data_IF_563748994802
#
_entry.id   IF_563748994802
#
_cell.length_a   1.000
_cell.length_b   1.000
_cell.length_c   1.000
_cell.angle_alpha   90.00
_cell.angle_beta   90.00
_cell.angle_gamma   90.00
#
_symmetry.space_group_name_H-M   'P 1'
#
loop_
_entity.id
_entity.type
_entity.pdbx_description
1 polymer ?
#
# COMPACT_ATOMS: atom_id res chain seq x y z
N UNK A 1 54.87 -32.85 46.20
CA UNK A 1 53.41 -32.74 45.52
C UNK A 1 52.79 -32.73 46.47
N UNK A 2 52.07 -32.13 47.41
CA UNK A 2 51.00 -32.59 48.16
C UNK A 2 49.46 -32.71 47.45
N UNK A 3 48.56 -33.71 47.86
CA UNK A 3 47.49 -33.90 47.51
C UNK A 3 46.29 -32.97 47.18
N UNK A 4 46.70 -31.67 47.72
CA UNK A 4 46.07 -30.61 47.83
C UNK A 4 46.43 -30.10 46.46
N UNK A 5 47.08 -29.77 46.06
CA UNK A 5 47.77 -29.38 44.74
C UNK A 5 47.31 -30.12 43.32
N UNK A 6 47.34 -31.56 43.49
CA UNK A 6 47.05 -32.03 42.22
C UNK A 6 45.24 -32.60 42.41
N UNK A 7 44.54 -31.95 43.04
CA UNK A 7 42.75 -31.65 43.24
C UNK A 7 42.57 -30.79 43.13
N UNK A 8 43.46 -29.47 43.14
CA UNK A 8 43.64 -27.81 42.46
C UNK A 8 43.77 -27.65 41.44
N UNK A 9 44.90 -28.77 40.71
CA UNK A 9 44.69 -28.75 39.16
C UNK A 9 43.75 -29.05 38.45
N UNK A 10 43.26 -30.25 38.78
CA UNK A 10 42.38 -30.88 38.53
C UNK A 10 40.74 -30.02 38.17
N UNK A 11 40.79 -29.55 39.52
CA UNK A 11 39.49 -28.27 39.63
C UNK A 11 39.82 -27.38 38.03
N UNK A 12 40.93 -26.95 38.03
CA UNK A 12 41.46 -25.47 37.11
C UNK A 12 40.95 -26.08 35.97
N UNK A 13 41.28 -27.25 35.37
CA UNK A 13 41.49 -27.80 34.15
C UNK A 13 40.32 -28.04 33.84
N UNK A 14 39.40 -28.75 34.09
CA UNK A 14 37.83 -28.87 34.07
C UNK A 14 37.09 -27.60 33.96
N UNK A 15 37.28 -26.79 34.82
CA UNK A 15 36.72 -25.30 35.08
C UNK A 15 36.85 -24.69 33.75
N UNK A 16 38.80 -24.42 32.94
CA UNK A 16 38.93 -24.30 32.14
C UNK A 16 38.68 -25.03 30.71
N UNK A 17 37.67 -26.56 30.44
CA UNK A 17 37.25 -27.19 29.86
C UNK A 17 35.54 -26.57 29.49
N UNK A 18 35.26 -26.09 30.53
CA UNK A 18 33.55 -26.16 30.57
C UNK A 18 33.16 -24.33 30.22
N UNK A 19 34.32 -23.58 30.42
CA UNK A 19 34.13 -21.90 29.87
C UNK A 19 34.67 -22.23 27.99
N UNK A 20 35.68 -23.29 27.85
CA UNK A 20 36.27 -23.36 26.57
C UNK A 20 34.95 -23.78 25.18
N UNK A 21 33.62 -24.67 26.54
CA UNK A 21 32.56 -25.11 25.85
C UNK A 21 31.72 -23.98 25.96
N UNK A 22 31.53 -23.10 26.59
CA UNK A 22 30.43 -22.37 26.92
C UNK A 22 30.77 -21.03 25.78
N UNK A 23 32.39 -20.61 25.58
CA UNK A 23 32.89 -19.68 24.45
C UNK A 23 32.71 -20.24 23.01
N UNK A 24 32.60 -21.21 23.14
CA UNK A 24 32.37 -22.22 21.61
C UNK A 24 30.43 -22.22 21.34
N UNK A 25 30.19 -22.32 22.75
CA UNK A 25 28.38 -22.20 22.39
C UNK A 25 28.13 -20.59 21.41
N UNK A 26 28.66 -19.71 23.02
CA UNK A 26 28.14 -18.42 22.81
C UNK A 26 28.96 -17.92 21.08
N UNK A 27 30.09 -18.16 20.13
CA UNK A 27 30.36 -18.15 19.03
C UNK A 27 29.36 -18.22 17.71
N UNK A 28 29.01 -20.07 18.47
CA UNK A 28 27.97 -20.22 17.52
C UNK A 28 26.33 -20.12 17.74
N UNK A 29 26.42 -19.23 18.43
CA UNK A 29 24.70 -18.36 18.84
C UNK A 29 25.19 -17.25 18.35
N UNK A 30 25.97 -16.41 18.33
CA UNK A 30 26.39 -14.86 17.61
C UNK A 30 26.14 -15.26 16.14
N UNK A 31 26.94 -16.07 15.57
CA UNK A 31 27.18 -16.76 14.00
C UNK A 31 25.61 -16.85 13.44
N UNK A 32 25.01 -17.67 14.24
CA UNK A 32 23.70 -17.97 13.98
C UNK A 32 22.73 -16.82 14.02
N UNK A 33 22.76 -16.04 14.89
CA UNK A 33 21.57 -14.72 14.82
C UNK A 33 22.21 -13.25 13.87
N UNK A 34 23.79 -13.51 13.36
CA UNK A 34 23.97 -12.55 12.57
C UNK A 34 23.53 -13.53 11.20
N UNK A 35 23.29 -14.68 10.97
CA UNK A 35 22.53 -15.05 9.61
C UNK A 35 21.27 -14.88 9.87
N UNK A 36 20.82 -15.18 11.01
CA UNK A 36 19.06 -14.74 11.09
C UNK A 36 18.91 -13.22 10.70
N UNK A 37 19.72 -12.59 11.33
CA UNK A 37 19.27 -10.58 10.63
C UNK A 37 19.69 -10.41 9.25
N UNK A 38 20.45 -11.18 8.43
CA UNK A 38 20.71 -11.59 7.19
C UNK A 38 19.20 -11.80 6.20
N UNK A 39 18.80 -13.07 6.76
CA UNK A 39 17.96 -13.97 6.39
C UNK A 39 16.57 -12.62 6.53
N UNK A 40 16.22 -11.89 7.63
CA UNK A 40 15.29 -11.18 8.08
C UNK A 40 15.47 -9.90 6.74
N UNK A 41 16.47 -9.50 6.85
CA UNK A 41 16.51 -8.24 5.81
C UNK A 41 16.75 -8.78 4.31
N UNK A 42 17.18 -9.74 3.89
CA UNK A 42 16.44 -10.62 2.81
C UNK A 42 14.96 -10.53 2.36
N UNK A 43 14.54 -11.11 3.62
CA UNK A 43 12.82 -11.27 3.30
C UNK A 43 12.15 -9.79 3.12
N UNK A 44 12.51 -8.81 4.40
CA UNK A 44 12.11 -7.80 4.30
C UNK A 44 11.91 -7.35 2.73
N UNK A 45 13.20 -7.51 2.22
CA UNK A 45 13.40 -6.75 0.12
C UNK A 45 12.53 -7.46 -0.20
N UNK A 46 12.06 -8.45 -0.23
CA UNK A 46 10.98 -9.55 -1.19
C UNK A 46 10.02 -8.99 -0.67
N UNK A 47 9.50 -8.81 0.55
CA UNK A 47 8.03 -8.13 0.42
C UNK A 47 8.46 -6.97 0.00
N UNK A 48 8.94 -5.95 0.43
CA UNK A 48 9.02 -4.34 -0.39
C UNK A 48 8.69 -4.94 -1.94
N UNK A 49 9.60 -5.73 -2.92
CA UNK A 49 9.66 -6.12 -3.90
C UNK A 49 7.66 -6.51 -4.50
N UNK A 50 7.32 -7.52 -3.63
CA UNK A 50 6.26 -7.68 -3.88
C UNK A 50 5.38 -6.48 -3.78
N UNK A 51 5.20 -6.20 -2.46
CA UNK A 51 4.62 -4.73 -2.54
C UNK A 51 4.23 -4.34 -3.95
N UNK A 52 5.49 -3.90 -4.39
CA UNK A 52 5.51 -3.14 -5.45
C UNK A 52 4.40 -3.74 -6.94
N UNK A 53 4.50 -4.99 -7.26
CA UNK A 53 4.00 -5.67 -7.83
C UNK A 53 2.10 -6.09 -7.77
N UNK A 54 1.93 -5.94 -6.21
CA UNK A 54 1.31 -6.05 -6.16
C UNK A 54 0.29 -4.58 -5.81
N UNK A 55 0.93 -3.87 -5.62
CA UNK A 55 0.09 -2.52 -5.73
C UNK A 55 -0.44 -2.29 -7.42
N UNK A 56 0.40 -2.76 -8.55
CA UNK A 56 -0.23 -2.73 -9.77
C UNK A 56 -1.14 -4.04 -10.23
N UNK A 57 -1.14 -5.21 -9.80
CA UNK A 57 -2.55 -5.99 -9.74
C UNK A 57 -3.55 -5.49 -8.84
N UNK A 58 -3.71 -4.35 -8.27
CA UNK A 58 -5.04 -4.01 -7.26
C UNK A 58 -5.08 -2.70 -8.44
N UNK A 59 -4.34 -2.08 -9.09
CA UNK A 59 -4.63 -0.94 -9.94
C UNK A 59 -6.06 -1.45 -11.18
N UNK A 60 -5.22 -2.49 -11.88
CA UNK A 60 -6.14 -3.24 -13.02
C UNK A 60 -7.79 -3.51 -12.68
N UNK A 61 -7.91 -3.83 -11.42
CA UNK A 61 -9.32 -4.21 -11.47
C UNK A 61 -10.21 -3.16 -10.79
N UNK A 62 -9.92 -1.76 -10.23
CA UNK A 62 -9.44 -0.94 -9.61
C UNK A 62 -10.21 -0.03 -11.11
N UNK A 63 -9.25 -0.39 -11.71
CA UNK A 63 -9.73 0.47 -13.43
C UNK A 63 -10.54 0.06 -13.73
N UNK A 64 -10.71 -1.03 -13.65
CA UNK A 64 -12.26 -2.00 -14.56
C UNK A 64 -13.43 -1.53 -14.09
N UNK A 65 -13.09 -1.71 -12.72
CA UNK A 65 -14.53 -1.21 -11.78
C UNK A 65 -14.31 -0.01 -11.64
N UNK A 66 -13.89 1.15 -11.86
CA UNK A 66 -14.07 2.38 -12.33
C UNK A 66 -14.39 3.10 -13.94
N UNK A 67 -14.52 1.98 -15.30
CA UNK A 67 -14.65 1.94 -16.41
C UNK A 67 -15.88 1.21 -16.24
N UNK A 68 -16.06 0.33 -15.64
CA UNK A 68 -17.69 -0.48 -16.20
C UNK A 68 -19.00 0.77 -15.28
N UNK A 69 -18.50 1.37 -13.85
CA UNK A 69 -19.66 2.65 -13.31
C UNK A 69 -19.61 3.51 -14.01
N UNK A 70 -18.45 3.79 -15.36
CA UNK A 70 -18.83 5.03 -16.24
C UNK A 70 -19.47 4.98 -17.20
N UNK A 71 -19.44 3.66 -17.44
CA UNK A 71 -20.26 2.80 -18.91
C UNK A 71 -21.72 3.08 -18.50
N UNK A 72 -22.12 2.53 -17.34
CA UNK A 72 -23.52 2.29 -16.37
C UNK A 72 -23.78 3.77 -16.33
N UNK A 73 -22.90 4.70 -15.85
CA UNK A 73 -23.57 6.13 -15.86
C UNK A 73 -23.09 6.70 -17.20
N UNK A 74 -22.91 6.49 -18.00
CA UNK A 74 -23.12 6.95 -19.59
C UNK A 74 -24.01 6.07 -20.18
N UNK A 75 -24.76 5.38 -19.81
CA UNK A 75 -25.84 4.75 -20.52
C UNK A 75 -27.61 4.87 -19.64
N UNK A 76 -27.28 5.47 -18.68
CA UNK A 76 -28.05 6.55 -17.88
C UNK A 76 -28.15 7.37 -18.55
N UNK A 77 -27.33 8.29 -18.64
CA UNK A 77 -27.20 9.59 -19.30
C UNK A 77 -27.91 9.51 -20.57
N UNK A 78 -27.74 8.30 -21.67
CA UNK A 78 -28.42 7.92 -22.82
C UNK A 78 -30.21 7.58 -22.82
N UNK A 79 -30.47 7.29 -21.45
CA UNK A 79 -31.51 6.69 -21.31
C UNK A 79 -32.67 7.47 -20.70
N UNK A 80 -31.55 8.69 -19.97
CA UNK A 80 -31.92 10.06 -19.36
C UNK A 80 -32.86 10.79 -20.74
N UNK A 81 -32.17 10.97 -21.36
CA UNK A 81 -32.18 11.42 -22.68
C UNK A 81 -33.87 11.30 -22.97
N UNK A 82 -33.76 10.16 -23.47
CA UNK A 82 -35.42 9.64 -24.07
C UNK A 82 -36.88 9.42 -22.81
N UNK A 83 -36.50 9.27 -21.72
CA UNK A 83 -37.65 9.31 -20.78
C UNK A 83 -36.59 9.93 -18.87
N UNK A 84 -36.53 11.45 -19.17
CA UNK A 84 -36.18 12.41 -18.12
C UNK A 84 -37.24 11.53 -16.73
N UNK A 85 -38.28 11.62 -16.71
CA UNK A 85 -39.24 11.50 -15.47
C UNK A 85 -38.97 9.89 -14.97
N UNK A 86 -38.68 9.36 -15.94
CA UNK A 86 -38.14 7.55 -15.13
C UNK A 86 -36.66 7.46 -15.06
N UNK A 87 -35.82 7.90 -15.50
CA UNK A 87 -35.01 7.51 -15.55
C UNK A 87 -34.26 8.54 -14.26
N UNK A 88 -34.47 9.68 -13.79
CA UNK A 88 -33.77 10.87 -13.20
C UNK A 88 -32.84 10.40 -12.11
N UNK A 89 -33.61 9.50 -11.14
CA UNK A 89 -33.24 8.80 -10.32
C UNK A 89 -32.17 8.09 -10.51
N UNK A 90 -32.25 7.28 -11.23
CA UNK A 90 -30.88 6.36 -11.52
C UNK A 90 -30.04 6.64 -12.22
N UNK A 91 -30.22 7.67 -12.93
CA UNK A 91 -29.03 8.42 -13.69
C UNK A 91 -28.37 9.16 -12.38
N UNK A 92 -28.92 10.12 -10.92
CA UNK A 92 -28.12 10.62 -10.31
C UNK A 92 -27.08 9.18 -9.36
N UNK A 93 -28.26 8.50 -9.06
CA UNK A 93 -27.42 7.13 -8.82
C UNK A 93 -26.17 6.81 -9.24
N UNK A 94 -26.30 6.21 -10.06
CA UNK A 94 -24.83 6.07 -10.90
C UNK A 94 -23.86 6.98 -11.17
N UNK A 95 -24.43 8.80 -11.55
CA UNK A 95 -23.61 9.67 -11.02
C UNK A 95 -22.55 9.03 -9.67
N UNK A 96 -23.17 9.40 -8.37
CA UNK A 96 -22.64 9.13 -7.51
C UNK A 96 -21.98 7.82 -6.94
N UNK A 97 -22.55 6.66 -7.58
CA UNK A 97 -21.64 5.25 -7.86
C UNK A 97 -20.11 5.82 -8.77
N UNK A 98 -20.48 6.23 -9.80
CA UNK A 98 -19.07 6.61 -10.54
C UNK A 98 -18.41 7.71 -9.20
N UNK A 99 -18.64 9.18 -8.97
CA UNK A 99 -17.61 9.84 -8.50
C UNK A 99 -17.21 9.31 -7.15
N UNK A 100 -18.04 8.46 -6.56
CA UNK A 100 -17.59 7.36 -5.74
C UNK A 100 -16.11 6.41 -5.81
N UNK A 101 -16.17 6.02 -7.12
CA UNK A 101 -14.94 4.88 -7.75
C UNK A 101 -13.70 6.42 -7.88
N UNK A 102 -14.13 7.47 -8.25
CA UNK A 102 -12.68 8.64 -8.59
C UNK A 102 -12.56 8.88 -7.24
N UNK A 103 -13.15 9.05 -6.03
CA UNK A 103 -12.93 9.25 -4.75
C UNK A 103 -12.24 8.54 -4.18
N UNK A 104 -12.47 7.55 -4.57
CA UNK A 104 -11.51 5.98 -3.91
C UNK A 104 -10.32 5.74 -4.52
N UNK A 105 -10.40 6.53 -5.75
CA UNK A 105 -8.87 6.36 -6.40
C UNK A 105 -7.92 7.77 -5.85
N UNK A 106 -8.80 8.91 -6.00
CA UNK A 106 -7.77 9.88 -5.04
C UNK A 106 -7.12 9.55 -3.76
N UNK A 107 -8.09 8.78 -3.27
CA UNK A 107 -7.85 8.65 -1.86
C UNK A 107 -6.49 7.79 -2.16
N UNK A 108 -6.35 6.56 -2.93
CA UNK A 108 -5.41 5.53 -2.84
C UNK A 108 -4.27 6.24 -3.10
N UNK A 109 -4.32 6.84 -4.55
CA UNK A 109 -3.15 8.10 -4.87
C UNK A 109 -2.34 8.96 -3.29
N UNK A 110 -3.76 9.71 -2.83
CA UNK A 110 -2.96 10.28 -1.56
C UNK A 110 -2.74 9.82 -0.49
N UNK A 111 -2.81 8.38 -0.47
CA UNK A 111 -2.47 7.59 0.81
C UNK A 111 -0.74 6.76 0.70
N UNK A 112 -0.09 6.91 -0.85
CA UNK A 112 0.71 6.40 -1.42
C UNK A 112 0.58 4.83 -1.73
N UNK A 113 -0.96 4.44 -1.88
CA UNK A 113 -1.45 3.03 -2.13
C UNK A 113 -0.57 2.93 -3.75
N UNK A 114 -0.56 3.77 -4.49
CA UNK A 114 -0.26 4.40 -6.08
C UNK A 114 1.00 5.44 -6.24
N UNK A 115 2.07 4.76 -6.96
CA UNK A 115 3.12 5.86 -7.12
C UNK A 115 2.58 7.55 -7.65
N UNK A 116 2.68 8.65 -6.81
CA UNK A 116 2.09 9.54 -7.26
C UNK A 116 2.27 10.07 -8.74
N UNK A 117 3.82 10.45 -9.17
CA UNK A 117 4.45 10.54 -10.02
C UNK A 117 3.56 9.82 -11.13
N UNK A 118 3.76 8.67 -11.60
CA UNK A 118 2.84 7.98 -12.61
C UNK A 118 1.49 8.07 -12.75
N UNK A 119 0.66 8.24 -11.39
CA UNK A 119 -0.27 8.32 -11.02
C UNK A 119 -0.61 9.86 -12.03
N UNK A 120 0.26 10.91 -11.70
CA UNK A 120 -0.39 12.11 -11.98
C UNK A 120 -0.31 12.00 -13.64
N UNK A 121 0.88 11.17 -14.37
CA UNK A 121 0.60 11.28 -15.40
C UNK A 121 -0.51 10.52 -16.18
N UNK A 122 -0.67 9.81 -15.68
CA UNK A 122 -2.25 8.90 -16.21
C UNK A 122 -3.43 9.34 -15.96
N UNK A 123 -3.56 10.16 -15.16
CA UNK A 123 -4.75 10.35 -14.36
C UNK A 123 -5.22 12.23 -14.03
N UNK A 124 -3.93 12.21 -14.36
CA UNK A 124 -4.22 14.54 -14.26
C UNK A 124 -4.89 14.71 -15.55
N UNK A 125 -5.05 14.89 -15.99
CA UNK A 125 -5.92 15.37 -16.82
C UNK A 125 -7.58 14.37 -16.90
N UNK A 126 -7.85 13.63 -16.38
CA UNK A 126 -9.35 12.57 -16.00
C UNK A 126 -9.49 13.17 -14.96
N UNK A 127 -9.23 13.59 -13.94
CA UNK A 127 -9.08 14.28 -12.53
C UNK A 127 -9.73 16.08 -13.00
N UNK A 128 -9.03 16.80 -13.84
CA UNK A 128 -9.07 18.11 -14.22
C UNK A 128 -10.67 18.01 -14.86
N UNK A 129 -10.91 17.40 -16.00
CA UNK A 129 -11.87 16.80 -16.42
C UNK A 129 -13.34 16.74 -15.91
N UNK A 130 -12.78 15.68 -14.50
CA UNK A 130 -14.11 15.38 -13.78
C UNK A 130 -14.37 16.46 -12.86
N UNK A 131 -13.90 17.22 -12.33
CA UNK A 131 -13.97 18.85 -11.77
C UNK A 131 -14.76 19.77 -12.86
N UNK A 132 -14.49 20.03 -13.88
CA UNK A 132 -15.04 20.81 -15.07
C UNK A 132 -16.35 20.24 -15.95
N UNK A 133 -16.82 18.85 -15.48
CA UNK A 133 -17.61 18.43 -15.90
C UNK A 133 -18.85 18.92 -15.05
N UNK A 134 -18.50 18.38 -13.60
CA UNK A 134 -19.17 18.55 -12.37
C UNK A 134 -19.38 19.53 -11.28
N UNK A 135 -18.48 20.88 -11.96
CA UNK A 135 -18.15 21.68 -10.87
C UNK A 135 -19.83 22.69 -9.63
N UNK A 136 -20.55 21.85 -9.51
CA UNK A 136 -21.87 21.63 -8.95
C UNK A 136 -21.38 20.78 -7.68
N UNK A 137 -20.51 19.15 -8.20
CA UNK A 137 -20.55 18.87 -6.97
C UNK A 137 -19.58 18.85 -6.02
N UNK A 138 -18.38 19.77 -6.30
CA UNK A 138 -16.92 20.27 -6.03
C UNK A 138 -16.81 20.96 -5.59
N UNK A 139 -17.77 21.75 -4.45
CA UNK A 139 -17.87 22.85 -4.09
C UNK A 139 -17.34 23.02 -2.67
N UNK A 140 -17.73 24.15 -1.80
CA UNK A 140 -17.12 24.21 -0.18
C UNK A 140 -18.02 23.11 0.40
N UNK A 141 -17.23 21.85 1.04
CA UNK A 141 -17.89 20.99 1.84
C UNK A 141 -18.46 19.99 0.84
N UNK A 142 -18.04 19.79 -0.56
CA UNK A 142 -18.37 18.79 -1.02
C UNK A 142 -18.09 17.22 -0.40
N UNK A 143 -18.57 16.31 -1.19
CA UNK A 143 -18.95 14.61 -0.44
C UNK A 143 -17.80 13.60 -1.03
N UNK A 144 -16.62 15.01 -1.72
CA UNK A 144 -15.43 14.50 -2.62
C UNK A 144 -14.17 15.33 -2.17
N UNK A 145 -13.93 15.27 -1.19
CA UNK A 145 -13.22 16.17 -0.49
C UNK A 145 -11.42 15.51 -1.50
N UNK A 146 -11.60 14.53 -1.56
CA UNK A 146 -9.88 13.55 -1.72
C UNK A 146 -9.70 14.11 -3.29
N UNK A 147 -11.04 13.65 -3.84
CA UNK A 147 -11.01 14.48 -5.91
C UNK A 147 -10.16 16.08 -5.80
N UNK A 148 -11.21 17.05 -4.74
CA UNK A 148 -10.28 18.26 -4.88
C UNK A 148 -9.15 18.30 -4.14
N UNK A 149 -8.87 17.78 -3.17
CA UNK A 149 -7.48 17.83 -2.79
C UNK A 149 -6.07 17.55 -3.71
N UNK A 150 -6.78 16.11 -4.52
CA UNK A 150 -5.68 15.60 -5.39
C UNK A 150 -5.50 16.99 -6.77
N UNK A 151 -6.69 17.25 -7.14
CA UNK A 151 -6.45 18.56 -8.18
C UNK A 151 -5.52 19.64 -7.83
N UNK A 152 -6.04 20.45 -6.63
CA UNK A 152 -5.19 21.18 -6.15
C UNK A 152 -3.72 20.77 -5.89
N UNK A 153 -3.40 19.43 -5.61
CA UNK A 153 -1.87 19.21 -5.54
C UNK A 153 -1.18 19.12 -7.14
N UNK A 154 -2.24 18.84 -7.85
CA UNK A 154 -1.57 18.62 -9.51
C UNK A 154 -1.84 20.08 -10.40
N UNK A 155 -2.44 20.89 -9.84
CA UNK A 155 -2.19 22.12 -10.34
C UNK A 155 -1.12 22.91 -9.88
N UNK A 156 -0.49 22.96 -9.01
CA UNK A 156 0.94 23.01 -8.00
C UNK A 156 1.67 22.14 -9.03
#
# INVERSE_FOLDING_TARGET
MTDYEAKSLDIAQNTLYVYLGADLIALLALIAAIFGGFIAFSTLRKIEQQLESAKWNVLLPFEQDMNTRRQHFSDMAQKLIVDPAKYEESYQEAKERYLNSVERLASAILNGQFPETEMKISYREYIISTIREYPDKFVAGTRYPRILKLYEKWLD
#
